data_IF_174396110688
#
_entry.id   IF_174396110688
#
_cell.length_a   1.000
_cell.length_b   1.000
_cell.length_c   1.000
_cell.angle_alpha   90.00
_cell.angle_beta   90.00
_cell.angle_gamma   90.00
#
_symmetry.space_group_name_H-M   'P 1'
#
loop_
_entity.id
_entity.type
_entity.pdbx_description
1 polymer ?
#
# COMPACT_ATOMS: atom_id res chain seq x y z
N UNK A 1 -20.31 -5.01 11.86
CA UNK A 1 -20.22 -4.73 13.04
C UNK A 1 -18.84 -4.05 12.81
N UNK A 2 -17.57 -5.00 12.84
CA UNK A 2 -15.86 -5.17 12.48
C UNK A 2 -15.82 -4.48 12.26
N UNK A 3 -15.92 -3.79 10.80
CA UNK A 3 -15.44 -2.67 9.74
C UNK A 3 -15.17 -1.16 10.29
N UNK A 4 -16.47 -1.49 11.02
CA UNK A 4 -16.37 0.07 11.60
C UNK A 4 -15.62 0.29 13.21
N UNK A 5 -15.73 -0.77 13.83
CA UNK A 5 -14.48 -0.98 14.88
C UNK A 5 -13.13 -0.61 14.40
N UNK A 6 -12.67 -1.04 13.75
CA UNK A 6 -11.63 -0.94 12.80
C UNK A 6 -10.75 0.34 12.46
N UNK A 7 -12.36 1.11 11.67
CA UNK A 7 -11.71 2.13 10.99
C UNK A 7 -11.85 3.31 12.64
N UNK A 8 -12.70 3.23 13.29
CA UNK A 8 -12.68 4.15 14.67
C UNK A 8 -11.06 3.63 15.48
N UNK A 9 -10.42 2.39 15.53
CA UNK A 9 -9.64 2.05 15.56
C UNK A 9 -8.20 3.20 15.17
N UNK A 10 -8.31 2.69 13.52
CA UNK A 10 -7.38 3.72 12.52
C UNK A 10 -7.62 5.36 13.18
N UNK A 11 -8.80 6.23 13.69
CA UNK A 11 -9.01 6.89 13.54
C UNK A 11 -8.29 7.69 15.31
N UNK A 12 -8.39 6.66 16.37
CA UNK A 12 -7.98 6.79 17.32
C UNK A 12 -6.41 6.68 17.14
N UNK A 13 -5.60 5.71 16.67
CA UNK A 13 -4.39 6.15 16.94
C UNK A 13 -4.02 6.90 15.86
N UNK A 14 -4.43 7.74 14.95
CA UNK A 14 -4.43 9.08 14.15
C UNK A 14 -4.47 10.16 15.37
N UNK A 15 -4.98 10.16 16.27
CA UNK A 15 -5.67 11.26 17.34
C UNK A 15 -4.92 10.96 18.04
N UNK A 16 -3.91 9.44 18.57
CA UNK A 16 -3.42 9.38 19.77
C UNK A 16 -2.17 9.39 19.23
N UNK A 17 -1.27 9.35 17.92
CA UNK A 17 -0.24 10.58 17.24
C UNK A 17 0.02 11.69 17.44
N UNK A 18 -1.18 11.92 16.82
CA UNK A 18 -1.23 13.28 16.68
C UNK A 18 -1.21 14.73 18.27
N UNK A 19 -1.65 13.47 19.23
CA UNK A 19 -1.50 13.99 21.28
C UNK A 19 -0.21 14.06 21.14
N UNK A 20 0.64 12.73 20.60
CA UNK A 20 1.84 12.42 21.30
C UNK A 20 2.78 13.62 21.03
N UNK A 21 2.59 14.23 19.56
CA UNK A 21 3.27 14.75 18.60
C UNK A 21 3.16 16.24 19.39
N UNK A 22 2.41 16.77 19.94
CA UNK A 22 1.59 17.62 20.81
C UNK A 22 2.35 17.47 21.69
N UNK A 23 2.39 16.75 22.52
CA UNK A 23 3.06 16.61 24.31
C UNK A 23 4.26 16.62 24.11
N UNK A 24 5.29 15.83 23.16
CA UNK A 24 6.34 15.79 22.83
C UNK A 24 6.83 17.74 22.90
N UNK A 25 5.80 18.12 22.01
CA UNK A 25 6.19 19.27 21.42
C UNK A 25 6.50 20.30 22.57
N UNK A 26 5.42 20.20 23.46
CA UNK A 26 5.49 21.24 24.67
C UNK A 26 6.39 20.76 25.99
N UNK A 27 6.48 19.30 25.83
CA UNK A 27 7.57 18.69 26.81
C UNK A 27 9.14 19.52 26.32
N UNK A 28 9.23 19.81 25.22
CA UNK A 28 10.29 20.18 24.51
C UNK A 28 10.53 21.55 24.78
N UNK A 29 8.93 22.44 24.19
CA UNK A 29 9.55 23.94 24.33
C UNK A 29 9.21 24.30 26.35
N UNK A 30 8.85 23.43 27.02
CA UNK A 30 8.67 23.56 28.59
C UNK A 30 10.07 23.37 29.09
N UNK A 31 11.11 22.34 28.54
CA UNK A 31 12.29 22.58 28.91
C UNK A 31 13.65 23.50 28.37
N UNK A 32 13.25 23.95 26.80
CA UNK A 32 13.99 24.82 26.15
C UNK A 32 13.10 26.60 27.56
N UNK A 33 12.43 26.23 27.84
CA UNK A 33 11.87 27.65 28.73
C UNK A 33 12.41 27.53 29.62
N UNK A 34 13.36 26.47 30.34
CA UNK A 34 13.61 26.12 32.02
C UNK A 34 14.96 26.50 32.07
N UNK A 35 15.70 26.27 30.74
CA UNK A 35 17.12 26.52 30.53
C UNK A 35 17.15 27.63 29.89
N UNK A 36 16.74 28.43 29.07
CA UNK A 36 16.86 29.43 28.23
C UNK A 36 16.33 30.67 29.36
N UNK A 37 15.50 30.62 29.88
CA UNK A 37 14.59 31.78 30.36
C UNK A 37 13.43 32.94 29.52
N UNK A 38 13.23 33.49 30.40
CA UNK A 38 12.04 34.32 29.91
C UNK A 38 12.52 34.74 28.01
N UNK A 39 13.52 35.29 27.53
CA UNK A 39 13.87 35.45 26.49
C UNK A 39 13.63 34.66 25.96
N UNK A 40 14.30 33.04 26.00
CA UNK A 40 14.33 32.02 24.79
C UNK A 40 13.15 31.65 24.89
N UNK A 41 11.54 32.22 26.08
CA UNK A 41 10.44 31.33 25.96
C UNK A 41 9.36 32.49 25.23
N UNK A 42 10.08 33.68 24.71
CA UNK A 42 9.68 34.85 23.74
C UNK A 42 9.71 34.41 22.36
N UNK A 43 10.92 34.20 22.17
CA UNK A 43 11.36 33.86 21.20
C UNK A 43 11.03 32.30 20.18
N UNK A 44 11.05 31.16 20.91
CA UNK A 44 10.37 29.92 20.79
C UNK A 44 8.62 29.62 20.98
N UNK A 45 8.04 30.38 21.89
CA UNK A 45 6.24 30.24 21.40
C UNK A 45 5.94 30.01 19.91
N UNK A 46 6.70 30.94 18.86
CA UNK A 46 5.56 31.33 18.06
C UNK A 46 6.12 29.71 17.06
N UNK A 47 7.36 29.25 17.12
CA UNK A 47 7.62 28.26 16.17
C UNK A 47 6.68 27.20 16.84
N UNK A 48 6.68 26.65 18.41
CA UNK A 48 5.92 25.87 18.73
C UNK A 48 4.79 25.86 18.38
N UNK A 49 3.96 27.26 18.31
CA UNK A 49 2.58 27.28 17.90
C UNK A 49 2.30 27.11 16.70
N UNK A 50 3.08 27.39 15.76
CA UNK A 50 3.14 26.78 14.33
C UNK A 50 3.22 25.52 14.46
N UNK A 51 4.26 24.91 14.61
CA UNK A 51 4.20 23.39 15.05
C UNK A 51 2.77 22.46 15.64
N UNK A 52 2.46 23.69 16.31
CA UNK A 52 0.92 22.61 17.21
C UNK A 52 -0.34 22.73 16.07
N UNK A 53 0.11 24.18 15.33
CA UNK A 53 -0.91 24.69 14.94
C UNK A 53 -1.43 23.86 13.11
N UNK A 54 -0.14 23.02 12.47
CA UNK A 54 0.36 22.35 11.85
C UNK A 54 -0.28 20.91 12.15
N UNK A 55 0.53 20.57 12.99
CA UNK A 55 -0.68 18.83 13.42
C UNK A 55 -1.76 18.81 13.61
N UNK A 56 -2.41 20.26 14.43
CA UNK A 56 -3.73 19.64 14.49
C UNK A 56 -4.34 20.19 13.39
N UNK A 57 -3.74 20.83 12.16
CA UNK A 57 -4.51 20.81 10.79
C UNK A 57 -4.33 19.68 10.07
N UNK A 58 -3.61 18.74 10.06
CA UNK A 58 -3.13 17.08 9.79
C UNK A 58 -4.22 16.48 10.40
N UNK A 59 -4.62 16.33 11.81
CA UNK A 59 -4.93 15.69 12.60
C UNK A 59 -6.45 15.59 11.89
N UNK A 60 -6.68 17.19 12.05
CA UNK A 60 -8.45 17.48 11.18
C UNK A 60 -8.19 16.53 9.81
N UNK A 61 -7.40 16.90 8.59
CA UNK A 61 -7.71 16.43 7.63
C UNK A 61 -7.33 15.21 7.29
N UNK A 62 -6.82 14.56 8.46
CA UNK A 62 -6.84 12.82 8.21
C UNK A 62 -7.90 12.06 9.03
N UNK A 63 -8.47 12.55 10.22
CA UNK A 63 -9.93 12.57 10.51
C UNK A 63 -11.20 12.43 9.69
N UNK A 64 -11.05 13.89 8.50
CA UNK A 64 -12.28 14.52 7.66
C UNK A 64 -11.97 12.85 6.60
N UNK A 65 -10.96 12.66 6.30
CA UNK A 65 -10.46 11.71 5.07
C UNK A 65 -11.08 10.30 5.53
N UNK A 66 -10.73 10.22 6.69
CA UNK A 66 -11.51 8.97 7.23
C UNK A 66 -12.83 8.72 7.63
N UNK A 67 -13.70 10.17 7.92
CA UNK A 67 -14.99 9.82 7.86
C UNK A 67 -15.75 9.68 7.00
N UNK A 68 -14.90 10.21 5.85
CA UNK A 68 -15.44 10.20 4.29
C UNK A 68 -15.13 8.74 3.71
N UNK A 69 -14.20 8.21 4.11
CA UNK A 69 -13.90 6.95 3.65
C UNK A 69 -14.96 5.71 4.44
N UNK A 70 -14.88 5.99 5.55
CA UNK A 70 -16.03 5.18 6.23
C UNK A 70 -17.13 4.81 5.95
N UNK A 71 -18.51 5.33 5.22
CA UNK A 71 -19.11 4.76 4.92
C UNK A 71 -19.19 3.67 3.76
N UNK A 72 -18.08 4.45 2.80
CA UNK A 72 -17.60 3.60 1.88
C UNK A 72 -17.29 2.07 2.06
N UNK A 73 -17.01 1.74 3.23
CA UNK A 73 -15.72 0.84 3.57
C UNK A 73 -16.58 -0.05 4.36
N UNK A 74 -18.10 0.18 4.88
CA UNK A 74 -18.85 -0.56 5.54
C UNK A 74 -19.56 -1.44 4.84
N UNK A 75 -20.02 -2.73 5.62
CA UNK A 75 -20.45 -3.97 5.40
C UNK A 75 -21.90 -4.24 4.55
N UNK A 76 -21.11 -4.44 3.14
CA UNK A 76 -21.77 -4.13 1.88
C UNK A 76 -20.84 -4.95 0.48
N UNK A 77 -21.62 -5.00 -0.70
CA UNK A 77 -21.32 -5.88 -1.55
C UNK A 77 -19.92 -5.17 -2.37
N UNK A 78 -19.39 -6.50 -3.15
CA UNK A 78 -17.76 -5.64 -3.53
C UNK A 78 -18.11 -4.09 -5.00
N UNK A 79 -18.38 -3.25 -4.48
CA UNK A 79 -18.47 -2.19 -5.09
C UNK A 79 -17.24 -1.57 -5.75
N UNK A 80 -17.04 -0.78 -6.92
CA UNK A 80 -16.21 -0.13 -7.11
C UNK A 80 -15.20 0.92 -6.58
N UNK A 81 -16.29 1.39 -5.87
CA UNK A 81 -15.99 2.60 -4.66
C UNK A 81 -14.93 2.15 -3.75
N UNK A 82 -15.72 1.37 -2.94
CA UNK A 82 -15.21 0.47 -1.77
C UNK A 82 -13.60 0.13 -2.66
N UNK A 83 -13.72 -0.75 -3.50
CA UNK A 83 -12.28 -0.71 -3.56
C UNK A 83 -11.26 0.16 -3.63
N UNK A 84 -11.40 1.47 -4.64
CA UNK A 84 -10.72 2.34 -4.41
C UNK A 84 -10.37 3.10 -3.24
N UNK A 85 -11.61 2.85 -2.56
CA UNK A 85 -11.44 3.54 -0.91
C UNK A 85 -10.31 2.37 -0.31
N UNK A 86 -10.79 1.11 -0.65
CA UNK A 86 -9.55 0.46 0.57
C UNK A 86 -8.10 0.39 -0.48
N UNK A 87 -8.02 0.65 -1.61
CA UNK A 87 -6.56 0.87 -2.12
C UNK A 87 -6.14 1.85 -1.54
N UNK A 88 -6.51 3.24 -1.75
CA UNK A 88 -6.23 4.36 -1.19
C UNK A 88 -6.04 4.20 0.11
N UNK A 89 -6.23 4.06 1.18
CA UNK A 89 -6.25 4.13 2.73
C UNK A 89 -4.67 2.83 2.73
N UNK A 90 -4.48 1.73 1.97
CA UNK A 90 -3.68 1.43 2.04
C UNK A 90 -2.44 1.73 1.72
N UNK A 91 -2.74 2.58 0.25
CA UNK A 91 -1.49 3.38 0.23
C UNK A 91 -1.02 4.28 0.72
N UNK A 92 -2.14 4.70 1.89
CA UNK A 92 -0.97 5.92 2.89
C UNK A 92 -1.06 5.52 4.00
N UNK A 93 -1.84 4.27 4.48
CA UNK A 93 -1.86 3.78 5.78
C UNK A 93 -0.69 2.11 6.13
N UNK A 94 -0.95 1.70 5.17
CA UNK A 94 -0.91 0.10 4.48
C UNK A 94 0.40 -0.59 4.94
N UNK A 95 1.51 0.06 5.73
CA UNK A 95 2.38 -0.53 6.56
C UNK A 95 1.91 -0.93 8.10
N UNK A 96 0.88 0.51 8.64
CA UNK A 96 0.54 0.40 9.92
C UNK A 96 -0.94 -0.42 9.79
N UNK A 97 -1.67 -0.70 8.96
CA UNK A 97 -3.02 -1.59 8.90
C UNK A 97 -2.30 -3.32 8.80
N UNK A 98 -1.22 -3.00 7.77
CA UNK A 98 -0.62 -4.44 8.22
C UNK A 98 0.32 -5.11 9.09
N UNK A 99 0.92 -4.00 10.17
CA UNK A 99 1.59 -4.42 11.07
C UNK A 99 0.73 -4.67 12.56
N UNK A 100 -0.75 -4.29 12.76
CA UNK A 100 -2.16 -4.27 13.52
C UNK A 100 -2.80 -5.10 13.14
N UNK A 101 -2.58 -5.93 11.97
CA UNK A 101 -3.15 -7.02 11.52
C UNK A 101 -4.66 -6.62 11.04
N UNK A 102 -4.92 -5.67 10.84
CA UNK A 102 -6.27 -5.20 10.60
C UNK A 102 -6.90 -5.65 8.95
N UNK A 103 -8.39 -5.88 9.19
CA UNK A 103 -8.36 -6.80 8.17
C UNK A 103 -8.95 -5.68 7.01
N UNK A 104 -8.74 -4.30 7.06
CA UNK A 104 -8.87 -3.48 6.26
C UNK A 104 -7.59 -3.57 4.95
N UNK A 105 -5.96 -4.86 5.82
CA UNK A 105 -5.02 -4.47 5.02
C UNK A 105 -5.21 -5.44 3.60
N UNK A 106 -5.00 -5.10 2.77
CA UNK A 106 -4.61 -5.35 1.35
C UNK A 106 -3.41 -7.01 1.14
N UNK A 107 -4.03 -8.07 1.49
CA UNK A 107 -3.25 -8.92 1.28
C UNK A 107 -3.05 -9.41 -0.05
N UNK A 108 -1.28 -9.66 -0.35
CA UNK A 108 -0.48 -9.50 -1.98
C UNK A 108 -1.13 -10.98 -2.39
N UNK A 109 -1.47 -10.77 -3.21
CA UNK A 109 -1.93 -12.14 -4.49
C UNK A 109 -1.89 -12.38 -5.65
N UNK A 110 -1.84 -12.74 -6.49
CA UNK A 110 -2.06 -13.19 -7.92
C UNK A 110 -3.85 -13.52 -7.94
N UNK A 111 -4.48 -12.59 -8.88
CA UNK A 111 -5.82 -13.64 -9.41
C UNK A 111 -6.08 -13.40 -11.03
N UNK A 112 -6.27 -14.57 -11.72
CA UNK A 112 -6.68 -14.83 -13.41
C UNK A 112 -8.27 -14.33 -12.90
N UNK A 113 -8.66 -13.65 -14.38
CA UNK A 113 -9.96 -14.06 -14.85
C UNK A 113 -10.52 -15.26 -14.38
N UNK A 114 -12.11 -15.42 -13.99
CA UNK A 114 -12.87 -16.71 -14.34
C UNK A 114 -12.98 -17.09 -15.95
N UNK A 115 -12.82 -18.25 -16.30
CA UNK A 115 -12.74 -18.66 -17.52
C UNK A 115 -11.75 -18.78 -18.59
N UNK A 116 -10.82 -18.09 -17.86
CA UNK A 116 -9.22 -17.07 -18.37
C UNK A 116 -8.40 -19.08 -18.56
N UNK A 117 -8.60 -19.16 -20.17
CA UNK A 117 -7.67 -20.58 -20.45
C UNK A 117 -5.92 -20.08 -19.47
N UNK A 118 -5.19 -21.68 -18.91
CA UNK A 118 -4.08 -21.08 -18.80
C UNK A 118 -3.16 -21.55 -20.00
N UNK A 119 -2.60 -20.95 -20.63
CA UNK A 119 -1.32 -20.85 -21.33
C UNK A 119 -0.40 -20.61 -21.02
N UNK A 120 1.03 -21.30 -21.91
CA UNK A 120 2.17 -21.37 -21.80
C UNK A 120 2.57 -19.98 -21.22
N UNK A 121 2.06 -19.02 -21.99
CA UNK A 121 2.47 -17.22 -22.05
C UNK A 121 1.75 -16.49 -20.91
N UNK A 122 2.41 -16.05 -19.78
CA UNK A 122 1.68 -15.30 -18.79
C UNK A 122 1.70 -13.31 -19.11
N UNK A 123 1.01 -13.11 -18.61
CA UNK A 123 1.16 -11.65 -18.86
C UNK A 123 0.52 -10.92 -17.36
N UNK A 124 1.66 -10.57 -16.29
CA UNK A 124 1.48 -10.28 -15.33
C UNK A 124 1.43 -8.65 -15.17
N UNK A 125 -0.08 -8.38 -14.57
CA UNK A 125 -0.31 -6.49 -14.49
C UNK A 125 0.02 -6.65 -12.90
N UNK A 126 1.15 -5.08 -12.87
CA UNK A 126 1.16 -4.72 -11.33
C UNK A 126 0.63 -3.61 -11.02
N UNK A 127 -0.43 -2.97 -10.50
CA UNK A 127 -0.60 -1.39 -10.22
C UNK A 127 0.05 -0.99 -9.53
N UNK A 128 -0.32 0.53 -9.84
CA UNK A 128 0.82 1.44 -8.93
C UNK A 128 0.00 1.59 -7.24
N UNK A 129 0.75 2.90 -6.66
CA UNK A 129 0.44 3.04 -5.31
C UNK A 129 -1.23 3.51 -5.34
N UNK A 130 -1.65 3.43 -4.60
CA UNK A 130 -3.32 3.39 -3.90
C UNK A 130 -4.09 3.07 -5.05
N UNK A 131 -4.22 2.36 -5.40
CA UNK A 131 -4.89 1.88 -7.21
C UNK A 131 -5.02 0.18 -6.64
N UNK A 132 -5.50 -0.16 -7.65
CA UNK A 132 -5.86 -1.93 -7.51
C UNK A 132 -6.17 -2.93 -9.26
N UNK A 133 -6.35 -3.75 -9.00
CA UNK A 133 -6.27 -4.33 -9.91
C UNK A 133 -7.33 -4.44 -11.45
N UNK A 134 -8.14 -3.57 -10.66
CA UNK A 134 -9.35 -2.65 -11.31
C UNK A 134 -8.67 -2.00 -12.82
N UNK A 135 -7.83 -1.14 -12.76
CA UNK A 135 -6.94 -0.32 -13.16
C UNK A 135 -6.82 -0.96 -14.83
N UNK A 136 -6.67 -2.28 -14.85
CA UNK A 136 -6.29 -3.39 -15.76
C UNK A 136 -7.68 -4.26 -16.42
N UNK A 137 -8.83 -3.75 -16.02
CA UNK A 137 -9.70 -4.16 -16.12
C UNK A 137 -9.97 -3.57 -17.82
N UNK A 138 -10.69 -4.90 -19.05
CA UNK A 138 -10.56 -4.67 -20.15
C UNK A 138 -9.67 -5.46 -21.07
N UNK A 139 -8.44 -5.57 -20.71
CA UNK A 139 -7.08 -5.74 -21.46
C UNK A 139 -7.60 -7.17 -22.06
N UNK A 140 -7.51 -7.15 -23.65
CA UNK A 140 -8.11 -8.65 -24.49
C UNK A 140 -6.66 -9.75 -24.21
N UNK A 141 -6.75 -11.06 -24.71
CA UNK A 141 -5.51 -11.99 -24.86
C UNK A 141 -5.21 -11.42 -25.90
N UNK A 142 -3.97 -11.40 -26.11
CA UNK A 142 -2.68 -11.09 -26.90
C UNK A 142 -1.71 -12.05 -27.02
N UNK A 143 -2.87 -13.30 -26.86
CA UNK A 143 -1.83 -14.69 -26.57
C UNK A 143 -1.37 -15.29 -25.38
N UNK A 144 -1.64 -14.10 -24.20
CA UNK A 144 -1.19 -14.00 -23.14
C UNK A 144 -2.39 -14.30 -22.35
N UNK A 145 -2.29 -15.25 -20.78
CA UNK A 145 -3.00 -15.90 -19.76
C UNK A 145 -2.98 -14.25 -18.89
N UNK A 146 -3.84 -13.12 -18.40
CA UNK A 146 -3.64 -12.68 -17.84
C UNK A 146 -3.81 -12.86 -16.62
N UNK A 147 -2.74 -12.47 -16.01
CA UNK A 147 -2.90 -12.21 -14.09
C UNK A 147 -2.53 -11.11 -13.53
N UNK A 148 -3.25 -10.48 -12.85
CA UNK A 148 -3.40 -9.22 -12.06
C UNK A 148 -2.71 -9.57 -10.49
N UNK A 149 -2.02 -8.50 -10.28
CA UNK A 149 -1.46 -8.74 -9.02
C UNK A 149 -2.57 -7.05 -7.93
N UNK A 150 -2.60 -8.03 -7.17
CA UNK A 150 -3.16 -7.12 -5.83
C UNK A 150 -2.30 -7.14 -4.92
N UNK A 151 -1.70 -5.96 -4.11
CA UNK A 151 -0.99 -5.79 -2.84
C UNK A 151 -1.44 -4.78 -2.37
N UNK A 152 -0.71 -4.64 -0.99
CA UNK A 152 -0.52 -2.61 -0.14
C UNK A 152 0.66 -2.37 -0.19
N UNK A 153 -0.12 -0.91 -1.44
CA UNK A 153 0.95 -0.37 -1.81
C UNK A 153 1.69 0.35 -0.60
N UNK A 154 0.85 0.25 0.85
CA UNK A 154 1.80 1.25 1.06
C UNK A 154 2.76 0.29 2.28
N UNK A 155 3.10 -0.60 2.28
CA UNK A 155 4.45 -1.63 2.94
C UNK A 155 5.49 -0.67 1.22
N UNK A 156 6.95 -1.00 2.42
CA UNK A 156 8.22 -0.66 1.64
C UNK A 156 8.29 -1.85 0.49
N UNK A 157 8.42 -1.06 -0.53
CA UNK A 157 9.03 -1.26 -1.76
C UNK A 157 9.33 -2.75 -1.96
N UNK A 158 11.05 -2.88 -0.82
CA UNK A 158 11.60 -4.13 -0.99
C UNK A 158 11.01 -5.25 -0.32
N UNK A 159 9.79 -4.88 0.48
CA UNK A 159 9.04 -6.03 1.30
C UNK A 159 8.16 -6.78 0.10
N UNK A 160 7.30 -5.41 -0.51
CA UNK A 160 6.55 -5.61 -1.29
C UNK A 160 7.43 -6.74 -2.67
N UNK A 161 8.25 -6.43 -2.87
CA UNK A 161 9.33 -7.12 -3.98
C UNK A 161 9.69 -8.69 -3.34
N UNK A 162 9.85 -8.30 -2.34
CA UNK A 162 10.54 -9.62 -1.90
C UNK A 162 9.10 -10.71 -1.93
N UNK A 163 7.99 -10.16 -1.49
CA UNK A 163 6.24 -11.16 -1.36
C UNK A 163 6.11 -11.68 -2.63
N UNK A 164 6.19 -10.62 -3.89
CA UNK A 164 5.61 -10.64 -4.97
C UNK A 164 6.94 -11.80 -6.09
N UNK A 165 8.42 -11.90 -5.64
CA UNK A 165 9.21 -12.50 -6.42
C UNK A 165 8.86 -14.61 -5.78
N UNK A 166 8.49 -14.53 -4.48
CA UNK A 166 8.06 -15.50 -4.20
C UNK A 166 6.71 -15.74 -4.57
N UNK A 167 5.55 -15.17 -4.80
CA UNK A 167 4.21 -15.36 -5.15
C UNK A 167 4.73 -15.61 -6.91
N UNK A 168 5.37 -14.98 -7.63
CA UNK A 168 5.47 -15.44 -9.00
C UNK A 168 6.36 -16.96 -9.16
N UNK A 169 7.21 -17.25 -8.12
CA UNK A 169 8.27 -18.41 -8.22
C UNK A 169 7.00 -19.62 -7.88
N UNK A 170 6.11 -19.46 -6.74
CA UNK A 170 4.86 -20.33 -6.28
C UNK A 170 3.44 -20.30 -7.52
N UNK A 171 3.23 -19.07 -8.34
CA UNK A 171 3.16 -19.48 -9.53
C UNK A 171 3.51 -19.97 -10.79
N UNK A 172 4.74 -19.79 -11.07
CA UNK A 172 5.25 -20.72 -12.48
C UNK A 172 5.16 -22.40 -11.83
N UNK A 173 5.42 -22.78 -10.71
CA UNK A 173 5.63 -24.11 -9.74
C UNK A 173 4.14 -25.16 -9.92
N UNK A 174 3.29 -24.10 -9.81
CA UNK A 174 1.81 -24.65 -9.68
C UNK A 174 0.89 -23.78 -11.30
N UNK A 175 1.22 -23.91 -12.27
CA UNK A 175 0.66 -22.93 -13.17
C UNK A 175 0.24 -24.63 -14.12
N UNK A 176 -1.06 -24.61 -14.49
CA UNK A 176 -1.68 -26.16 -14.78
C UNK A 176 -0.66 -26.67 -16.44
N UNK A 177 0.24 -25.61 -16.99
CA UNK A 177 0.69 -26.32 -18.13
C UNK A 177 2.59 -25.84 -17.90
N UNK A 178 3.17 -26.02 -18.66
CA UNK A 178 4.90 -25.59 -18.86
C UNK A 178 4.48 -23.98 -19.20
N UNK A 179 5.26 -23.42 -18.27
CA UNK A 179 5.40 -21.81 -19.00
C UNK A 179 6.59 -21.42 -19.32
N UNK A 180 6.68 -21.12 -20.48
CA UNK A 180 7.76 -20.74 -21.72
C UNK A 180 7.93 -19.52 -21.62
N UNK A 181 6.92 -18.90 -21.03
CA UNK A 181 7.11 -16.90 -21.56
C UNK A 181 6.24 -15.87 -20.05
N UNK A 182 6.67 -14.84 -19.78
CA UNK A 182 6.19 -14.15 -18.65
C UNK A 182 6.41 -12.65 -19.25
N UNK A 183 5.36 -12.16 -19.59
CA UNK A 183 5.38 -10.75 -19.79
C UNK A 183 5.06 -9.58 -18.03
N UNK A 184 5.78 -8.57 -17.76
CA UNK A 184 4.80 -7.75 -17.01
C UNK A 184 4.69 -6.47 -17.35
N UNK A 185 3.38 -6.14 -16.85
CA UNK A 185 3.31 -4.83 -17.40
C UNK A 185 3.40 -4.03 -15.89
N UNK A 186 3.66 -3.18 -15.56
CA UNK A 186 4.04 -2.37 -14.27
C UNK A 186 3.47 -0.80 -14.24
N UNK A 187 2.83 -0.37 -13.74
CA UNK A 187 2.40 1.05 -13.77
C UNK A 187 3.31 1.54 -12.27
N UNK A 188 4.06 2.85 -12.71
CA UNK A 188 4.10 3.50 -11.88
C UNK A 188 5.03 2.88 -10.42
N UNK A 189 4.89 3.17 -9.10
CA UNK A 189 5.56 2.04 -8.22
C UNK A 189 5.63 0.48 -8.57
N UNK A 190 4.87 -0.04 -9.19
CA UNK A 190 4.51 -1.32 -9.72
C UNK A 190 6.27 -1.69 -10.46
N UNK A 191 6.57 -0.74 -11.03
CA UNK A 191 7.86 -0.82 -11.72
C UNK A 191 9.09 -1.16 -10.79
N UNK A 192 8.88 -0.33 -9.55
CA UNK A 192 10.24 -0.51 -8.74
C UNK A 192 10.15 -1.66 -7.56
N UNK A 193 8.42 -2.11 -7.49
CA UNK A 193 8.27 -3.59 -7.08
C UNK A 193 8.23 -4.55 -7.98
N UNK A 194 8.64 -4.62 -8.65
CA UNK A 194 8.56 -5.53 -10.36
C UNK A 194 10.50 -5.60 -10.06
N UNK A 195 11.03 -4.20 -10.14
CA UNK A 195 12.51 -4.56 -10.31
C UNK A 195 13.26 -5.21 -8.80
N UNK A 196 12.36 -4.58 -7.70
CA UNK A 196 12.62 -5.67 -6.47
C UNK A 196 12.59 -6.84 -6.61
N UNK A 197 11.45 -7.58 -7.32
CA UNK A 197 11.24 -9.31 -7.02
C UNK A 197 12.45 -9.72 -8.15
N UNK A 198 12.44 -9.10 -9.34
CA UNK A 198 13.40 -9.51 -9.96
C UNK A 198 15.04 -9.56 -9.32
N UNK A 199 15.45 -8.84 -8.71
CA UNK A 199 16.52 -8.67 -7.70
C UNK A 199 16.39 -9.73 -6.60
N UNK A 200 15.48 -10.12 -5.75
CA UNK A 200 15.31 -11.56 -5.49
C UNK A 200 15.46 -12.58 -5.30
N UNK A 201 14.64 -12.71 -7.02
CA UNK A 201 14.53 -13.64 -7.72
C UNK A 201 15.98 -14.28 -8.32
N UNK A 202 16.91 -13.35 -9.00
CA UNK A 202 18.05 -13.80 -9.40
C UNK A 202 19.24 -13.70 -7.84
N UNK A 203 18.82 -13.77 -6.94
CA UNK A 203 19.44 -13.91 -5.87
C UNK A 203 19.48 -15.60 -5.96
N UNK A 204 17.64 -15.68 -5.53
CA UNK A 204 17.48 -17.07 -4.96
C UNK A 204 17.21 -18.18 -6.01
N UNK A 205 18.07 -17.63 -7.09
CA UNK A 205 18.04 -18.14 -8.60
C UNK A 205 16.00 -19.21 -8.88
N UNK A 206 15.34 -18.29 -8.62
CA UNK A 206 14.10 -18.67 -9.03
C UNK A 206 13.60 -18.79 -10.37
N UNK A 207 13.10 -19.88 -10.76
CA UNK A 207 12.36 -20.40 -11.85
C UNK A 207 12.03 -19.27 -12.69
N UNK A 208 10.73 -18.69 -12.35
CA UNK A 208 10.26 -17.49 -13.22
C UNK A 208 11.03 -16.48 -13.71
N UNK A 209 12.25 -16.20 -13.09
CA UNK A 209 12.71 -14.80 -13.70
C UNK A 209 13.57 -15.44 -15.24
N UNK A 210 14.02 -17.06 -15.42
CA UNK A 210 14.09 -17.17 -16.73
C UNK A 210 13.22 -16.93 -17.76
N UNK A 211 12.15 -17.06 -17.25
CA UNK A 211 10.84 -17.20 -18.35
C UNK A 211 10.57 -15.66 -18.64
N UNK A 212 10.85 -14.87 -17.56
CA UNK A 212 10.52 -13.20 -17.29
C UNK A 212 11.46 -12.64 -19.45
N UNK A 213 10.50 -12.89 -20.06
CA UNK A 213 11.11 -11.85 -21.22
C UNK A 213 11.26 -10.21 -21.20
N UNK A 214 9.32 -9.65 -21.00
CA UNK A 214 9.62 -8.32 -21.31
C UNK A 214 9.22 -7.84 -19.78
N UNK A 215 9.36 -6.32 -19.77
CA UNK A 215 8.66 -5.53 -19.08
C UNK A 215 8.02 -4.41 -19.19
N UNK A 216 6.98 -4.02 -19.10
CA UNK A 216 6.93 -2.85 -19.36
C UNK A 216 6.04 -1.86 -18.66
N UNK A 217 6.77 -0.43 -18.79
CA UNK A 217 7.02 0.36 -17.48
C UNK A 217 5.77 1.55 -17.80
N UNK A 218 5.03 1.93 -17.59
CA UNK A 218 3.78 2.96 -17.41
C UNK A 218 4.09 4.11 -16.46
#
# INVERSE_FOLDING_TARGET
MATVKHIDDLRGVGKLAVEATKAVTDLVEAMQGAIGGPPARLLSAPVYATIRGITSVVGGILDSALAQLAPLLGEGTASPERGAALAALNGVLGDYLAETRNPLAIEMRLARPEGAPAKSKIAVFVHGSAMSRRVWQARRDLGYTPVYLDYNSGLHVSTNGRAFDALLETLVAEWPVPVDEIAIVAHSMGGLLTRGACHYAEEAKHRWRDKLRTIIFL
#
